data_IF_115307249041
#
_entry.id   IF_115307249041
#
_cell.length_a   1.000
_cell.length_b   1.000
_cell.length_c   1.000
_cell.angle_alpha   90.00
_cell.angle_beta   90.00
_cell.angle_gamma   90.00
#
_symmetry.space_group_name_H-M   'P 1'
#
loop_
_entity.id
_entity.type
_entity.pdbx_description
1 polymer ?
#
# COMPACT_ATOMS: atom_id res chain seq x y z
N UNK A 1 -2.25 15.04 -0.88
CA UNK A 1 -1.33 14.41 -0.46
C UNK A 1 -0.23 14.60 0.09
N UNK A 2 0.07 13.71 0.87
CA UNK A 2 1.29 14.04 1.97
C UNK A 2 2.02 13.17 1.69
N UNK A 3 3.34 13.83 1.11
CA UNK A 3 4.39 13.34 1.35
C UNK A 3 5.52 13.16 2.84
N UNK A 4 5.71 12.03 2.24
CA UNK A 4 6.79 11.86 4.03
C UNK A 4 7.99 11.23 3.65
N UNK A 5 9.29 11.51 4.58
CA UNK A 5 10.11 10.91 3.99
C UNK A 5 10.28 9.66 5.12
N UNK A 6 10.75 8.65 4.27
CA UNK A 6 11.07 7.06 5.08
C UNK A 6 12.26 7.37 5.45
N UNK A 7 13.07 6.86 6.49
CA UNK A 7 14.11 6.52 7.40
C UNK A 7 15.21 5.22 7.34
N UNK A 8 16.11 5.57 7.31
CA UNK A 8 16.73 3.84 6.62
C UNK A 8 17.29 2.86 8.26
N UNK A 9 16.32 3.48 9.14
CA UNK A 9 16.04 2.51 10.02
C UNK A 9 15.14 2.39 10.98
N UNK A 10 14.32 2.67 9.92
CA UNK A 10 12.83 2.71 10.53
C UNK A 10 11.98 1.56 9.56
N UNK A 11 11.57 0.59 10.41
CA UNK A 11 10.31 -0.41 9.74
C UNK A 11 9.13 0.47 9.49
N UNK A 12 8.39 0.19 8.64
CA UNK A 12 6.94 0.53 8.30
C UNK A 12 6.48 -0.46 7.96
N UNK A 13 4.88 -0.27 8.50
CA UNK A 13 3.88 -1.20 8.43
C UNK A 13 3.04 -0.54 7.19
N UNK A 14 2.59 -1.61 5.91
CA UNK A 14 1.81 -1.06 5.35
C UNK A 14 0.59 -1.86 5.44
N UNK A 15 -0.69 -1.03 6.03
CA UNK A 15 -1.69 -1.64 6.17
C UNK A 15 -2.76 -1.21 5.12
N UNK A 16 -3.52 -2.10 4.07
CA UNK A 16 -4.31 -1.78 3.01
C UNK A 16 -5.50 -3.09 3.24
N UNK A 17 -6.89 -2.26 2.23
CA UNK A 17 -8.25 -3.03 2.36
C UNK A 17 -8.86 -2.21 1.01
N UNK A 18 -9.18 -3.39 0.65
CA UNK A 18 -10.24 -3.16 -0.30
C UNK A 18 -11.55 -3.46 -0.17
N UNK A 19 -12.63 -3.53 -1.10
CA UNK A 19 -13.86 -3.81 -1.12
C UNK A 19 -14.53 -3.54 -2.23
N UNK A 20 -14.94 -4.73 -2.82
CA UNK A 20 -16.08 -4.72 -4.24
C UNK A 20 -17.25 -5.88 -4.13
N UNK A 21 -17.90 -5.45 -4.60
CA UNK A 21 -18.94 -6.60 -4.89
C UNK A 21 -19.09 -7.65 -5.71
N UNK A 22 -17.88 -7.49 -6.40
CA UNK A 22 -17.45 -8.49 -7.63
C UNK A 22 -16.79 -9.45 -7.10
N UNK A 23 -17.54 -10.94 -6.92
CA UNK A 23 -16.17 -12.24 -5.85
C UNK A 23 -15.45 -12.19 -6.68
N UNK A 24 -14.33 -12.54 -5.38
CA UNK A 24 -12.55 -12.73 -6.20
C UNK A 24 -11.80 -11.66 -6.64
N UNK A 25 -12.13 -10.13 -6.63
CA UNK A 25 -11.74 -9.05 -6.94
C UNK A 25 -10.44 -8.61 -6.66
N UNK A 26 -9.65 -8.29 -6.79
CA UNK A 26 -8.23 -7.65 -6.37
C UNK A 26 -7.52 -6.80 -6.91
N UNK A 27 -7.18 -5.60 -6.09
CA UNK A 27 -6.31 -4.55 -6.95
C UNK A 27 -5.10 -4.82 -6.89
N UNK A 28 -4.03 -4.00 -7.53
CA UNK A 28 -3.00 -4.21 -7.41
C UNK A 28 -2.15 -2.78 -6.86
N UNK A 29 -1.91 -2.71 -5.53
CA UNK A 29 -0.66 -2.00 -4.66
C UNK A 29 0.81 -1.91 -5.08
N UNK A 30 1.34 -0.42 -5.17
CA UNK A 30 2.39 -0.54 -5.34
C UNK A 30 3.17 0.69 -4.56
N UNK A 31 4.30 0.66 -3.83
CA UNK A 31 4.91 1.13 -3.36
C UNK A 31 6.40 2.13 -4.56
N UNK A 32 6.37 3.27 -4.28
CA UNK A 32 7.14 4.01 -5.08
C UNK A 32 8.30 4.99 -4.48
N UNK A 33 9.39 4.94 -4.93
CA UNK A 33 10.48 6.05 -4.45
C UNK A 33 10.76 6.46 -5.51
N UNK A 34 11.31 7.82 -5.32
CA UNK A 34 11.13 8.67 -7.30
C UNK A 34 10.80 7.79 -8.43
N UNK A 35 9.48 7.68 -8.35
CA UNK A 35 9.26 7.04 -9.57
C UNK A 35 9.22 5.45 -9.88
N UNK A 36 10.36 5.04 -8.89
CA UNK A 36 10.76 3.88 -9.22
C UNK A 36 10.01 2.77 -8.32
N UNK A 37 9.84 1.28 -8.54
CA UNK A 37 8.70 0.34 -7.78
C UNK A 37 10.14 0.33 -6.50
N UNK A 38 9.57 -0.38 -5.81
CA UNK A 38 10.40 -0.83 -4.38
C UNK A 38 9.50 -1.97 -3.44
N UNK A 39 7.99 -2.10 -4.24
CA UNK A 39 7.47 -3.17 -3.66
C UNK A 39 6.08 -2.17 -4.03
N UNK A 40 5.55 -4.35 -4.62
CA UNK A 40 3.77 -4.22 -4.68
C UNK A 40 3.55 -5.84 -4.67
N UNK A 41 2.33 -5.75 -5.06
CA UNK A 41 1.50 -7.06 -4.71
C UNK A 41 0.02 -6.70 -4.60
N UNK A 42 -0.91 -8.14 -4.59
CA UNK A 42 -2.17 -8.23 -5.10
C UNK A 42 -2.84 -7.25 -3.53
N UNK A 43 -3.75 -7.06 -3.71
CA UNK A 43 -4.77 -6.61 -2.43
C UNK A 43 -5.99 -7.22 -2.71
N UNK A 44 -6.61 -8.42 -1.91
CA UNK A 44 -8.26 -8.82 -1.96
C UNK A 44 -9.11 -7.74 -2.01
N UNK A 45 -9.87 -7.21 -2.34
CA UNK A 45 -11.35 -6.84 -2.03
C UNK A 45 -12.44 -7.34 -1.53
N UNK A 46 -12.11 -8.39 -0.20
CA UNK A 46 -12.63 -8.88 0.93
C UNK A 46 -13.66 -7.88 1.59
N UNK A 47 -12.74 -7.10 2.10
CA UNK A 47 -13.24 -5.74 3.11
C UNK A 47 -12.26 -6.43 4.43
N UNK A 48 -11.03 -7.74 3.66
CA UNK A 48 -10.04 -7.87 5.37
C UNK A 48 -8.83 -6.59 5.39
N UNK A 49 -8.53 -5.91 6.44
CA UNK A 49 -6.95 -5.64 6.16
C UNK A 49 -5.80 -6.52 5.91
N UNK A 50 -5.19 -6.33 5.05
CA UNK A 50 -3.88 -7.13 4.85
C UNK A 50 -2.81 -6.20 4.98
N UNK A 51 -1.99 -6.89 6.32
CA UNK A 51 -0.94 -5.91 6.81
C UNK A 51 0.78 -6.64 6.22
N UNK A 52 1.39 -6.11 5.51
CA UNK A 52 2.60 -6.26 5.44
C UNK A 52 3.73 -5.21 5.72
N UNK A 53 4.63 -5.86 5.77
CA UNK A 53 5.96 -4.69 6.50
C UNK A 53 6.87 -4.54 5.32
N UNK A 54 7.26 -4.01 4.30
CA UNK A 54 8.30 -4.18 3.33
C UNK A 54 9.50 -2.97 3.32
N UNK A 55 10.25 -3.66 3.42
CA UNK A 55 11.79 -3.02 3.44
C UNK A 55 12.03 -1.74 3.02
N UNK A 56 11.86 -0.66 3.13
CA UNK A 56 12.09 1.09 2.22
C UNK A 56 13.03 1.54 2.26
N UNK A 57 13.50 2.03 1.17
CA UNK A 57 14.63 2.80 0.58
C UNK A 57 14.36 4.09 2.20
N UNK A 58 15.58 5.06 2.33
CA UNK A 58 15.80 6.02 3.35
C UNK A 58 15.27 6.96 2.02
N UNK A 59 14.30 6.83 1.47
CA UNK A 59 13.27 8.02 0.58
C UNK A 59 11.82 8.75 1.01
N UNK A 60 11.66 9.46 0.18
CA UNK A 60 10.04 9.83 -0.10
C UNK A 60 9.67 8.72 -0.78
N UNK A 61 8.70 8.26 0.31
CA UNK A 61 7.45 6.80 -0.59
C UNK A 61 5.43 7.39 -1.02
N UNK A 62 5.53 7.31 -2.15
CA UNK A 62 4.27 6.96 -2.52
C UNK A 62 3.43 5.69 -2.71
N UNK A 63 2.33 5.98 -2.65
CA UNK A 63 1.24 4.32 -2.40
C UNK A 63 0.20 4.97 -3.29
N UNK A 64 0.50 3.62 -4.78
CA UNK A 64 -0.29 3.86 -5.98
C UNK A 64 -1.45 2.57 -5.61
N UNK A 65 -2.48 3.05 -6.23
CA UNK A 65 -3.30 1.62 -6.03
C UNK A 65 -3.88 1.87 -7.92
N UNK A 66 -3.55 0.53 -8.27
CA UNK A 66 -4.20 0.17 -9.91
C UNK A 66 -5.29 -0.36 -10.12
N UNK A 67 -6.27 -0.93 -11.14
CA UNK A 67 -6.95 -1.39 -11.22
C UNK A 67 -8.28 -0.98 -10.57
N UNK A 68 -8.64 -0.28 -9.95
CA UNK A 68 -10.08 0.02 -8.97
C UNK A 68 -11.24 0.52 -9.78
N UNK A 69 -11.36 -0.12 -10.96
CA UNK A 69 -12.92 -0.37 -11.59
C UNK A 69 -13.56 -1.19 -11.01
N UNK A 70 -14.87 -1.42 -10.61
CA UNK A 70 -15.72 -1.91 -9.89
C UNK A 70 -15.43 -2.27 -8.45
N UNK A 71 -13.95 -1.44 -8.08
CA UNK A 71 -14.33 -0.98 -6.32
C UNK A 71 -14.79 -0.24 -6.19
N UNK A 72 -15.84 -0.52 -4.75
CA UNK A 72 -16.28 0.27 -3.85
C UNK A 72 -15.81 1.27 -3.36
N UNK A 73 -14.61 0.67 -2.29
CA UNK A 73 -13.74 1.30 -1.44
C UNK A 73 -12.35 0.46 -1.47
N UNK A 74 -11.26 1.40 -1.77
CA UNK A 74 -9.80 1.24 -0.94
C UNK A 74 -9.08 2.00 -0.21
N UNK A 75 -8.26 1.67 0.98
CA UNK A 75 -7.43 2.23 0.88
C UNK A 75 -5.93 1.63 1.61
N UNK A 76 -4.64 2.35 1.04
CA UNK A 76 -3.52 1.97 1.73
C UNK A 76 -2.87 2.95 2.60
N UNK A 77 -1.99 3.01 3.89
CA UNK A 77 -1.42 3.82 4.62
C UNK A 77 -0.43 2.63 5.14
N UNK A 78 0.64 3.64 4.80
CA UNK A 78 1.95 3.10 5.40
C UNK A 78 2.48 4.22 7.11
N UNK A 79 3.16 3.40 7.53
CA UNK A 79 2.85 4.16 9.21
C UNK A 79 4.11 3.24 9.39
N UNK A 80 5.03 4.38 10.18
CA UNK A 80 5.96 3.78 11.18
C UNK A 80 5.36 2.19 12.03
N UNK A 81 6.69 1.46 12.25
CA UNK A 81 6.06 0.38 13.23
C UNK A 81 6.76 1.03 14.53
N UNK A 82 5.66 0.99 15.53
CA UNK A 82 5.78 1.12 17.00
C UNK A 82 6.82 0.58 17.22
N UNK A 83 7.97 1.18 18.11
CA UNK A 83 9.09 0.44 18.78
C UNK A 83 8.53 -0.26 20.01
#
# INVERSE_FOLDING_TARGET
MTRREARTDQRYVLDAACTSVTPGRKITYELLSSNESVASGDLPCDGNVMRTSPTLPATAIQISLADLDGVTAAYAVITPEPS
#
